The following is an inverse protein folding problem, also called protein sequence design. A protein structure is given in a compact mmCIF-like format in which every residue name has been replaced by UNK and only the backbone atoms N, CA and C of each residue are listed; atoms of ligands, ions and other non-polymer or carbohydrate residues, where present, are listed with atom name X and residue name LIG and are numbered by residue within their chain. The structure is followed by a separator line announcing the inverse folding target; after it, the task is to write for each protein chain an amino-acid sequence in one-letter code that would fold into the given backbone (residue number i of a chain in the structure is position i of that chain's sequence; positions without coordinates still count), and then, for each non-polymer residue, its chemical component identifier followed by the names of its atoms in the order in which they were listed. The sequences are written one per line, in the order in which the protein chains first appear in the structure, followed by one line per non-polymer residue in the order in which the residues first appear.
data_IF_124605857684
#
_entry.id   IF_124605857684
#
_cell.length_a   1.000
_cell.length_b   1.000
_cell.length_c   1.000
_cell.angle_alpha   90.00
_cell.angle_beta   90.00
_cell.angle_gamma   90.00
#
_symmetry.space_group_name_H-M   'P 1'
#
loop_
_entity.id
_entity.type
_entity.pdbx_description
1 polymer ?
#
# COMPACT_ATOMS: atom_id res chain seq x y z
N UNK A 1 -0.26 8.90 22.06
CA UNK A 1 0.07 7.76 20.28
C UNK A 1 0.95 8.01 19.90
N UNK A 2 1.71 7.19 19.84
CA UNK A 2 2.85 6.94 19.03
C UNK A 2 3.21 7.30 17.46
N UNK A 3 4.19 8.25 17.36
CA UNK A 3 4.28 8.63 16.07
C UNK A 3 5.41 8.01 15.18
N UNK A 4 4.37 7.21 14.15
CA UNK A 4 5.18 6.43 13.67
C UNK A 4 5.19 7.15 12.00
N UNK A 5 6.59 6.75 11.56
CA UNK A 5 6.51 6.77 9.43
C UNK A 5 6.68 5.71 8.92
N UNK A 6 5.79 5.32 7.62
CA UNK A 6 5.30 4.30 7.26
C UNK A 6 6.00 4.80 5.78
N UNK A 7 6.97 4.14 5.00
CA UNK A 7 6.74 4.44 3.57
C UNK A 7 6.83 3.04 3.07
N UNK A 8 5.93 2.83 1.93
CA UNK A 8 5.37 1.44 1.26
C UNK A 8 5.81 1.50 -0.38
N UNK A 9 6.12 0.61 -1.18
CA UNK A 9 6.22 0.38 -2.32
C UNK A 9 5.59 -1.13 -2.71
N UNK A 10 4.67 -1.01 -3.83
CA UNK A 10 3.95 -1.93 -4.60
C UNK A 10 4.96 -2.42 -5.90
N UNK A 11 5.58 -3.67 -6.75
CA UNK A 11 5.64 -3.89 -7.78
C UNK A 11 5.17 -5.30 -8.50
N UNK A 12 4.86 -5.37 -9.37
CA UNK A 12 3.97 -6.29 -10.50
C UNK A 12 4.86 -6.81 -11.55
N UNK A 13 4.95 -7.58 -11.79
CA UNK A 13 6.38 -8.62 -13.27
C UNK A 13 5.14 -8.87 -14.28
N UNK A 14 4.59 -7.91 -15.34
CA UNK A 14 3.60 -8.15 -16.02
C UNK A 14 2.13 -8.03 -15.30
N UNK A 15 1.05 -7.08 -15.94
CA UNK A 15 0.70 -5.89 -14.90
C UNK A 15 -1.24 -7.22 -15.60
N UNK A 16 -1.77 -8.51 -14.91
CA UNK A 16 -1.35 -8.68 -13.95
C UNK A 16 -0.23 -9.85 -14.48
N UNK A 17 0.46 -10.77 -12.96
CA UNK A 17 1.44 -11.18 -13.05
C UNK A 17 1.94 -11.75 -11.57
N UNK A 18 3.00 -12.42 -11.15
CA UNK A 18 3.75 -11.95 -9.70
C UNK A 18 4.16 -10.62 -9.67
N UNK A 19 3.31 -10.84 -7.78
CA UNK A 19 4.03 -9.29 -7.56
C UNK A 19 4.50 -9.35 -6.38
N UNK A 20 5.11 -7.73 -5.94
CA UNK A 20 5.84 -7.90 -4.88
C UNK A 20 5.08 -6.76 -3.91
N UNK A 21 5.50 -6.43 -2.89
CA UNK A 21 5.47 -5.17 -1.94
C UNK A 21 6.38 -4.88 -0.86
N UNK A 22 6.69 -3.88 -0.31
CA UNK A 22 7.46 -3.72 0.56
C UNK A 22 7.32 -2.53 1.46
N UNK A 23 7.36 -2.73 2.71
CA UNK A 23 7.23 -1.55 3.51
C UNK A 23 8.12 -1.49 4.83
N UNK A 24 8.75 0.02 5.36
CA UNK A 24 9.48 0.10 5.99
C UNK A 24 8.71 1.17 7.21
N UNK A 25 8.55 0.63 8.38
CA UNK A 25 8.19 0.97 9.61
C UNK A 25 9.47 1.86 10.55
N UNK A 26 8.93 3.24 11.14
CA UNK A 26 10.31 4.04 11.70
C UNK A 26 9.47 4.08 12.78
N UNK A 27 10.15 4.30 13.61
CA UNK A 27 9.80 4.48 15.04
C UNK A 27 11.04 5.06 16.31
N UNK A 28 10.98 6.15 16.41
CA UNK A 28 12.22 6.81 16.69
C UNK A 28 13.65 6.26 16.44
N UNK A 29 14.02 5.53 16.39
CA UNK A 29 15.75 4.96 16.48
C UNK A 29 15.29 3.56 15.86
N UNK A 30 14.32 2.67 15.88
CA UNK A 30 13.72 1.25 15.69
C UNK A 30 13.33 1.51 13.88
N UNK A 31 13.76 1.00 13.28
CA UNK A 31 13.20 0.54 12.35
C UNK A 31 13.11 -1.01 11.77
N UNK A 32 12.10 -1.17 10.77
CA UNK A 32 10.79 -2.54 10.63
C UNK A 32 10.51 -2.15 9.10
N UNK A 33 11.43 -3.58 8.43
CA UNK A 33 11.33 -3.90 6.86
C UNK A 33 10.32 -5.34 6.90
N UNK A 34 9.42 -4.43 6.04
CA UNK A 34 7.92 -5.87 5.83
C UNK A 34 8.48 -6.07 4.03
N UNK A 35 7.96 -7.07 4.04
CA UNK A 35 7.97 -7.96 2.93
C UNK A 35 7.07 -8.95 2.46
N UNK A 36 6.27 -9.06 0.87
CA UNK A 36 5.69 -10.00 0.91
C UNK A 36 5.10 -10.14 -0.60
N UNK A 37 4.58 -11.39 -1.11
CA UNK A 37 4.67 -11.22 -2.35
C UNK A 37 3.07 -12.21 -2.67
N UNK A 38 2.56 -12.38 -4.26
CA UNK A 38 1.52 -13.26 -4.75
C UNK A 38 1.74 -13.38 -5.97
N UNK A 39 1.72 -14.58 -6.56
CA UNK A 39 2.00 -15.42 -7.31
C UNK A 39 1.21 -15.02 -9.14
N UNK A 40 0.12 -14.36 -8.45
CA UNK A 40 -0.74 -13.80 -9.72
C UNK A 40 -1.83 -12.09 -9.00
N UNK A 41 -1.25 -11.41 -9.56
CA UNK A 41 -1.66 -9.81 -9.08
C UNK A 41 -1.54 -8.90 -9.91
N UNK A 42 -1.77 -7.55 -9.25
CA UNK A 42 -1.77 -6.10 -9.91
C UNK A 42 -0.88 -5.32 -9.20
N UNK A 43 -0.27 -4.59 -9.60
CA UNK A 43 0.35 -3.56 -9.41
C UNK A 43 -0.53 -2.64 -8.33
N UNK A 44 -1.17 -2.33 -8.28
CA UNK A 44 -2.20 -1.29 -7.37
C UNK A 44 -2.66 -2.49 -6.56
N UNK A 45 -3.22 -3.64 -6.33
CA UNK A 45 -3.07 -4.85 -5.26
C UNK A 45 -1.84 -4.38 -4.52
N UNK A 46 -0.94 -4.46 -5.11
CA UNK A 46 0.63 -4.27 -4.45
C UNK A 46 0.65 -2.94 -3.43
N UNK A 47 0.33 -2.05 -4.06
CA UNK A 47 0.16 -0.88 -3.69
C UNK A 47 -0.28 -0.45 -2.24
N UNK A 48 -1.52 -1.49 -2.39
CA UNK A 48 -2.61 -1.65 -1.18
C UNK A 48 -2.28 -2.47 0.09
N UNK A 49 -1.61 -3.47 -0.63
CA UNK A 49 -1.22 -4.66 0.68
C UNK A 49 0.17 -4.03 1.38
N UNK A 50 0.68 -3.62 0.63
CA UNK A 50 1.92 -2.83 1.74
C UNK A 50 1.48 -1.78 2.19
N UNK A 51 0.85 -1.03 1.86
CA UNK A 51 0.25 0.31 3.36
C UNK A 51 -0.39 -1.02 4.04
N UNK A 52 -1.23 -2.43 3.99
CA UNK A 52 -2.25 -2.97 4.92
C UNK A 52 -1.29 -3.54 5.75
N UNK A 53 -0.68 -4.56 5.33
CA UNK A 53 0.40 -5.22 6.28
C UNK A 53 1.33 -4.05 7.27
N UNK A 54 1.56 -3.02 6.47
CA UNK A 54 2.58 -2.03 7.58
C UNK A 54 1.52 -1.67 8.57
N UNK A 55 0.54 -1.25 8.21
CA UNK A 55 -0.69 -0.90 9.02
C UNK A 55 -1.03 -2.11 10.26
N UNK A 56 -0.81 -3.07 9.95
CA UNK A 56 -1.47 -4.23 10.61
C UNK A 56 -0.53 -4.69 11.43
N UNK A 57 0.76 -4.37 11.24
CA UNK A 57 1.88 -4.37 11.99
C UNK A 57 1.92 -3.72 13.54
N UNK A 58 1.35 -2.29 13.47
CA UNK A 58 0.92 -1.75 14.63
C UNK A 58 0.32 -2.49 15.58
N UNK A 59 0.27 -2.60 16.89
CA UNK A 59 -0.11 -3.39 18.02
C UNK A 59 -1.46 -2.05 18.46
N UNK A 60 -1.50 -0.85 18.68
CA UNK A 60 -2.02 0.09 19.32
C UNK A 60 -2.28 1.11 18.41
N UNK A 61 -3.21 1.77 18.62
CA UNK A 61 -3.43 3.32 17.68
C UNK A 61 -2.44 3.99 17.80
N UNK A 62 -1.93 4.44 16.87
CA UNK A 62 -0.80 5.65 16.02
C UNK A 62 -1.08 6.79 15.68
N UNK A 63 -0.09 7.82 15.36
CA UNK A 63 -0.16 8.75 14.91
C UNK A 63 0.72 8.53 13.49
N UNK A 64 0.05 8.55 12.40
CA UNK A 64 1.36 7.86 11.35
C UNK A 64 1.45 8.95 10.08
N UNK A 65 2.61 9.13 9.87
CA UNK A 65 2.84 9.41 8.25
C UNK A 65 3.07 8.67 7.39
N UNK A 66 2.36 8.33 6.40
CA UNK A 66 2.63 7.02 5.33
C UNK A 66 3.04 7.61 4.08
N UNK A 67 3.82 7.42 3.52
CA UNK A 67 4.14 7.90 2.12
C UNK A 67 4.46 6.88 1.14
N UNK A 68 3.92 6.88 0.19
CA UNK A 68 3.47 6.19 -0.94
C UNK A 68 3.78 6.61 -2.40
N UNK A 69 4.41 6.50 -3.19
CA UNK A 69 4.20 6.81 -4.26
C UNK A 69 3.25 6.58 -5.25
N UNK A 70 2.39 5.93 -5.01
CA UNK A 70 1.23 5.49 -5.61
C UNK A 70 -0.16 6.72 -5.68
N UNK A 71 -0.75 7.12 -6.58
CA UNK A 71 -1.71 8.08 -6.77
C UNK A 71 -2.57 7.13 -6.59
N UNK A 72 -3.38 6.26 -7.21
CA UNK A 72 -4.16 5.45 -6.35
C UNK A 72 -4.57 5.20 -5.02
N UNK A 73 -3.64 5.03 -4.37
CA UNK A 73 -3.64 4.47 -2.79
C UNK A 73 -3.76 6.34 -2.68
N UNK A 74 -2.84 7.20 -2.64
CA UNK A 74 -2.69 8.55 -2.52
C UNK A 74 -4.29 9.02 -2.94
N UNK A 75 -4.68 8.97 -4.01
CA UNK A 75 -6.34 9.84 -4.27
C UNK A 75 -7.26 9.53 -3.75
N UNK A 76 -7.12 7.59 -3.51
CA UNK A 76 -8.44 7.45 -2.90
C UNK A 76 -9.11 8.28 -1.67
N UNK A 77 -7.83 8.40 -0.69
CA UNK A 77 -8.10 9.21 0.96
C UNK A 77 -7.90 10.55 0.88
N UNK A 78 -7.40 10.99 -0.33
CA UNK A 78 -7.02 12.44 -0.48
C UNK A 78 -8.33 13.55 -1.08
N UNK A 79 -8.77 12.94 -2.05
CA UNK A 79 -10.03 13.04 -3.04
C UNK A 79 -11.43 12.18 -2.61
N UNK A 80 -11.40 11.95 -1.50
CA UNK A 80 -12.31 11.28 -0.85
C UNK A 80 -13.11 10.38 -1.85
N UNK A 81 -12.59 9.42 -2.71
CA UNK A 81 -13.20 7.92 -3.07
C UNK A 81 -14.08 7.30 -2.31
N UNK A 82 -13.02 7.00 -0.96
CA UNK A 82 -14.00 5.67 -0.08
C UNK A 82 -15.45 6.32 -0.43
N UNK A 83 -15.43 7.53 0.36
CA UNK A 83 -16.68 8.16 0.91
C UNK A 83 -17.85 7.90 -0.10
N UNK A 84 -17.41 8.07 -1.07
CA UNK A 84 -18.32 8.22 -2.52
C UNK A 84 -18.76 6.54 -2.53
N UNK A 85 -17.84 5.48 -2.66
CA UNK A 85 -18.08 4.42 -2.89
C UNK A 85 -18.57 3.66 -1.95
N UNK A 86 -18.43 4.18 -0.77
CA UNK A 86 -19.48 3.43 0.92
C UNK A 86 -21.00 4.14 0.51
N UNK A 87 -20.87 5.27 0.08
CA UNK A 87 -22.30 6.10 -0.30
C UNK A 87 -23.18 5.12 -1.50
N UNK A 88 -22.30 4.57 -2.56
CA UNK A 88 -23.24 4.35 -3.94
C UNK A 88 -23.28 2.26 -3.86
N UNK A 89 -22.82 2.28 -2.88
CA UNK A 89 -22.80 0.17 -2.75
C UNK A 89 -21.73 -0.26 -3.32
N UNK A 90 -20.38 0.58 -3.12
CA UNK A 90 -18.94 0.03 -3.80
C UNK A 90 -19.07 -0.07 -5.76
N UNK A 91 -19.21 0.85 -6.15
CA UNK A 91 -19.89 0.77 -7.85
C UNK A 91 -19.13 2.27 -8.25
N UNK A 92 -18.39 2.25 -9.51
CA UNK A 92 -17.68 2.83 -10.06
C UNK A 92 -19.37 4.01 -10.87
N UNK A 93 -18.89 5.44 -11.53
CA UNK A 93 -19.38 5.72 -12.21
C UNK A 93 -19.99 5.20 -13.27
N UNK A 94 -19.71 4.47 -13.71
CA UNK A 94 -20.65 3.33 -14.65
C UNK A 94 -21.06 2.01 -14.48
N UNK A 95 -21.37 2.05 -12.74
CA UNK A 95 -22.14 1.22 -11.98
C UNK A 95 -21.20 -0.27 -12.57
N UNK A 96 -20.22 -0.55 -12.50
CA UNK A 96 -19.35 -1.55 -12.35
C UNK A 96 -18.58 -1.92 -10.94
N UNK A 97 -18.58 -2.96 -10.47
CA UNK A 97 -18.35 -3.34 -8.81
C UNK A 97 -16.54 -2.29 -9.09
N UNK A 98 -16.26 -1.77 -7.93
CA UNK A 98 -14.88 -0.85 -7.57
C UNK A 98 -13.77 -2.18 -7.16
N UNK A 99 -12.83 -2.21 -8.34
CA UNK A 99 -11.74 -3.16 -7.81
C UNK A 99 -11.14 -2.91 -6.73
N UNK A 100 -10.64 -4.11 -6.16
CA UNK A 100 -10.16 -3.85 -4.84
C UNK A 100 -10.73 -3.53 -3.82
N UNK A 101 -12.13 -4.10 -3.68
CA UNK A 101 -12.96 -3.65 -2.63
C UNK A 101 -12.40 -4.52 -1.48
N UNK A 102 -11.83 -5.98 -1.28
CA UNK A 102 -11.35 -6.34 -0.35
C UNK A 102 -10.11 -5.74 0.70
N UNK A 103 -9.85 -5.43 -0.36
CA UNK A 103 -7.92 -4.22 0.22
C UNK A 103 -8.69 -2.91 1.04
N UNK A 104 -9.81 -2.10 -0.14
CA UNK A 104 -10.13 -1.23 0.15
C UNK A 104 -10.14 -0.95 1.91
N UNK A 105 -11.54 -2.00 2.20
CA UNK A 105 -12.54 -2.25 3.11
C UNK A 105 -11.10 -2.22 4.31
N UNK A 106 -10.39 -3.01 3.98
CA UNK A 106 -9.14 -3.40 5.33
C UNK A 106 -8.69 -1.73 5.43
N UNK A 107 -8.28 -1.26 4.28
CA UNK A 107 -7.63 -0.03 4.78
C UNK A 107 -8.55 1.42 5.38
N UNK A 108 -9.55 0.95 5.11
CA UNK A 108 -10.31 1.57 5.71
C UNK A 108 -10.67 1.48 7.76
N UNK A 109 -10.49 0.17 7.74
CA UNK A 109 -10.44 -0.19 9.34
C UNK A 109 -9.14 0.35 9.74
N UNK A 110 -8.09 0.32 9.01
CA UNK A 110 -7.42 0.78 9.78
C UNK A 110 -7.14 2.65 9.80
N UNK A 111 -7.54 3.24 8.70
CA UNK A 111 -7.65 4.52 8.86
C UNK A 111 -8.47 5.47 10.05
N UNK A 112 -9.66 4.10 10.54
CA UNK A 112 -10.52 4.15 12.03
C UNK A 112 -9.68 4.24 13.12
N UNK A 113 -8.60 3.23 13.03
CA UNK A 113 -8.15 3.02 14.02
C UNK A 113 -6.66 3.74 14.55
N UNK A 114 -6.27 4.44 13.20
CA UNK A 114 -5.19 5.34 13.43
C UNK A 114 -5.21 6.54 13.21
N UNK A 115 -4.35 7.76 13.06
CA UNK A 115 -4.40 8.45 13.08
C UNK A 115 -3.43 9.08 11.37
N UNK A 116 -4.03 8.82 10.09
CA UNK A 116 -2.89 8.63 9.17
C UNK A 116 -2.94 10.27 8.25
N UNK A 117 -1.97 10.66 8.34
CA UNK A 117 -1.45 11.61 7.07
C UNK A 117 -1.20 10.98 6.35
N UNK A 118 -1.60 11.18 4.96
CA UNK A 118 -1.08 10.59 3.64
C UNK A 118 0.08 11.57 3.06
N UNK A 119 1.23 11.01 2.02
CA UNK A 119 2.17 11.47 1.65
C UNK A 119 2.08 11.16 0.28
N UNK A 120 2.03 11.89 -0.80
CA UNK A 120 2.71 11.45 -1.90
C UNK A 120 4.30 11.91 -2.08
N UNK A 121 5.32 10.82 -2.50
CA UNK A 121 6.56 10.89 -3.14
C UNK A 121 6.39 10.95 -4.48
N UNK A 122 7.72 11.21 -4.95
CA UNK A 122 7.68 11.36 -6.59
C UNK A 122 8.53 9.83 -6.61
N UNK A 123 8.52 9.18 -7.25
CA UNK A 123 8.52 7.64 -7.79
C UNK A 123 10.21 7.87 -8.11
N UNK A 124 10.48 6.73 -8.06
CA UNK A 124 12.61 6.92 -8.34
C UNK A 124 13.04 9.02 -8.52
N UNK A 125 12.92 9.31 -6.87
CA UNK A 125 13.09 9.75 -6.18
C UNK A 125 14.86 10.11 -5.44
N UNK A 126 15.14 10.55 -4.68
CA UNK A 126 16.47 10.74 -4.25
C UNK A 126 15.98 9.77 -2.29
N UNK A 127 15.08 9.53 -3.02
CA UNK A 127 14.28 9.24 -1.25
C UNK A 127 15.01 7.43 -0.17
N UNK A 128 15.50 7.33 -0.12
CA UNK A 128 16.36 6.45 0.39
C UNK A 128 15.06 5.33 0.85
N UNK A 129 14.54 5.86 1.25
CA UNK A 129 13.23 4.39 2.48
C UNK A 129 12.26 4.35 1.45
N UNK A 130 11.62 4.89 0.49
CA UNK A 130 11.07 4.79 -0.86
C UNK A 130 11.73 3.48 -2.07
N UNK A 131 13.01 3.81 -1.89
CA UNK A 131 14.45 3.30 -2.89
C UNK A 131 14.44 1.93 -2.15
N UNK A 132 14.00 1.91 -0.75
CA UNK A 132 14.35 0.70 -0.14
C UNK A 132 13.41 -0.53 -0.46
N UNK A 133 11.90 0.28 -0.23
CA UNK A 133 10.64 -0.08 -0.15
C UNK A 133 10.46 -1.10 -2.10
N UNK A 134 10.94 0.04 -2.59
CA UNK A 134 10.77 -0.52 -4.20
C UNK A 134 11.89 -2.01 -4.01
N UNK A 135 13.19 -2.01 -3.98
CA UNK A 135 13.82 -3.48 -3.82
C UNK A 135 13.58 -4.84 -3.23
N UNK A 136 12.48 -4.01 -1.57
CA UNK A 136 12.36 -5.26 -1.13
C UNK A 136 10.65 -5.69 -1.92
N UNK A 137 10.29 -4.86 -2.44
CA UNK A 137 8.88 -5.34 -3.63
C UNK A 137 9.42 -6.09 -4.66
N UNK A 138 10.22 -5.74 -5.18
CA UNK A 138 11.03 -6.34 -6.63
C UNK A 138 11.67 -8.03 -5.95
N UNK A 139 12.48 -7.60 -4.85
CA UNK A 139 13.04 -8.89 -4.48
C UNK A 139 12.05 -9.77 -3.96
N UNK A 140 10.78 -9.29 -3.26
CA UNK A 140 9.53 -10.73 -3.32
C UNK A 140 9.21 -10.99 -4.20
N UNK A 141 8.80 -10.52 -5.33
CA UNK A 141 8.74 -11.26 -6.78
C UNK A 141 9.21 -12.13 -7.52
N UNK A 142 11.02 -12.04 -7.08
CA UNK A 142 12.20 -12.97 -7.45
C UNK A 142 11.74 -14.64 -7.32
N UNK A 143 10.71 -14.70 -5.81
CA UNK A 143 10.42 -15.80 -5.30
C UNK A 143 9.35 -16.40 -6.12
N UNK A 144 8.53 -15.80 -7.39
CA UNK A 144 7.97 -16.29 -8.14
C UNK A 144 8.61 -16.99 -9.26
N UNK A 145 8.33 -18.32 -9.84
CA UNK A 145 8.58 -19.08 -11.32
C UNK A 145 8.16 -17.66 -12.32
N UNK A 146 9.93 -17.52 -13.57
CA UNK A 146 9.45 -16.38 -14.19
C UNK A 146 8.48 -17.15 -15.47
N UNK A 147 7.70 -16.60 -16.39
CA UNK A 147 7.28 -17.05 -17.39
C UNK A 147 6.13 -17.79 -17.20
N UNK A 148 5.95 -18.37 -16.16
CA UNK A 148 4.37 -18.92 -16.22
C UNK A 148 3.12 -18.02 -16.81
N UNK A 149 2.74 -18.39 -17.70
CA UNK A 149 1.58 -17.82 -18.50
C UNK A 149 0.04 -18.47 -17.38
#
# INVERSE_FOLDING_TARGET
MKQIKIYTDGACSGNPGPGGWGAILLYKEHKKELSGGEAHTTNNRMELMAAICALNALKEPCEIDLYTDSAYLYNAFTENWLAGWQRNGWKTASKKPVENQDLWQQLLAQDRKHRITWHKVKGHSDNIHNNRCDALARSAIEQFPKGQA
#
